data_IF_983901992081
#
_entry.id   IF_983901992081
#
_cell.length_a   1.000
_cell.length_b   1.000
_cell.length_c   1.000
_cell.angle_alpha   90.00
_cell.angle_beta   90.00
_cell.angle_gamma   90.00
#
_symmetry.space_group_name_H-M   'P 1'
#
loop_
_entity.id
_entity.type
_entity.pdbx_description
1 polymer ?
#
# COMPACT_ATOMS: atom_id res chain seq x y z
N UNK A 1 13.79 -2.82 1.63
CA UNK A 1 13.71 -2.84 0.24
C UNK A 1 14.23 -1.74 -0.49
N UNK A 2 15.04 -1.90 -1.71
CA UNK A 2 14.63 -0.97 -2.62
C UNK A 2 13.39 -0.58 -3.41
N UNK A 3 12.44 0.72 -3.53
CA UNK A 3 11.07 0.87 -4.19
C UNK A 3 11.71 1.11 -5.64
N UNK A 4 11.20 -0.20 -6.66
CA UNK A 4 11.63 -0.36 -8.03
C UNK A 4 11.42 1.59 -8.70
N UNK A 5 12.10 1.95 -9.74
CA UNK A 5 11.66 3.12 -10.50
C UNK A 5 10.44 2.82 -10.86
N UNK A 6 10.32 1.48 -11.85
CA UNK A 6 8.79 1.70 -12.62
C UNK A 6 8.10 0.31 -12.31
N UNK A 7 7.03 0.93 -11.92
CA UNK A 7 5.91 -0.28 -11.90
C UNK A 7 4.66 -0.70 -12.38
N UNK A 8 4.69 -1.81 -13.01
CA UNK A 8 3.89 -1.78 -14.29
C UNK A 8 3.06 -3.44 -14.47
N UNK A 9 2.99 -3.65 -13.09
CA UNK A 9 2.36 -5.29 -13.64
C UNK A 9 3.00 -6.44 -14.18
N UNK A 10 4.16 -6.31 -14.92
CA UNK A 10 4.96 -7.29 -15.44
C UNK A 10 6.06 -7.29 -15.12
N UNK A 11 6.65 -6.58 -14.70
CA UNK A 11 8.18 -6.99 -13.88
C UNK A 11 7.95 -6.65 -12.45
N UNK A 12 7.18 -5.64 -11.65
CA UNK A 12 7.20 -5.38 -10.30
C UNK A 12 5.52 -5.08 -9.88
N UNK A 13 4.81 -6.08 -9.15
CA UNK A 13 3.60 -5.82 -9.48
C UNK A 13 3.45 -4.97 -8.18
N UNK A 14 2.73 -3.95 -8.20
CA UNK A 14 2.35 -2.99 -7.25
C UNK A 14 1.89 -3.50 -5.59
N UNK A 15 0.79 -4.73 -5.83
CA UNK A 15 0.90 -5.59 -4.66
C UNK A 15 1.87 -6.08 -3.70
N UNK A 16 2.98 -6.21 -4.65
CA UNK A 16 4.14 -6.69 -3.54
C UNK A 16 5.29 -6.20 -3.13
N UNK A 17 5.22 -4.85 -4.33
CA UNK A 17 5.88 -3.76 -3.69
C UNK A 17 5.44 -3.11 -2.02
N UNK A 18 3.93 -2.81 -2.60
CA UNK A 18 3.40 -2.19 -1.24
C UNK A 18 2.82 -3.09 0.24
N UNK A 19 3.35 -4.59 -0.26
CA UNK A 19 3.38 -5.71 0.82
C UNK A 19 4.53 -5.52 1.84
N UNK A 20 5.93 -5.64 0.96
CA UNK A 20 7.15 -5.54 1.06
C UNK A 20 6.84 -4.26 2.04
N UNK A 21 6.80 -3.00 1.79
CA UNK A 21 6.67 -1.93 2.38
C UNK A 21 6.05 -2.09 3.92
N UNK A 22 4.85 -2.68 3.84
CA UNK A 22 3.93 -2.52 5.04
C UNK A 22 4.83 -3.28 5.83
N UNK A 23 5.38 -4.73 5.28
CA UNK A 23 6.43 -5.55 6.10
C UNK A 23 7.71 -4.91 6.83
N UNK A 24 7.88 -3.41 6.29
CA UNK A 24 8.90 -3.09 6.84
C UNK A 24 8.47 -1.87 8.00
N UNK A 25 7.26 -1.65 8.15
CA UNK A 25 6.40 -0.71 9.08
C UNK A 25 5.62 -1.22 9.81
N UNK A 26 5.54 -2.55 10.05
CA UNK A 26 5.28 -3.24 12.07
C UNK A 26 5.32 -2.44 13.01
N UNK A 27 4.34 -2.36 13.78
CA UNK A 27 4.10 -1.28 14.64
C UNK A 27 4.50 0.09 14.44
N UNK A 28 5.06 0.64 13.13
CA UNK A 28 4.98 2.00 12.43
C UNK A 28 3.86 2.95 11.88
N UNK A 29 3.59 3.98 11.85
CA UNK A 29 2.94 5.03 11.04
C UNK A 29 3.28 4.89 10.03
N UNK A 30 2.12 4.23 8.96
CA UNK A 30 1.62 4.88 7.22
C UNK A 30 0.77 5.12 6.79
N UNK A 31 1.44 6.49 6.01
CA UNK A 31 0.02 7.65 5.64
C UNK A 31 0.56 7.18 3.94
N UNK A 32 -0.57 7.11 3.56
CA UNK A 32 -1.03 6.53 1.71
C UNK A 32 -1.88 7.82 1.17
N UNK A 33 -1.78 8.81 0.03
CA UNK A 33 -2.48 9.62 -0.65
C UNK A 33 -2.28 8.63 -1.86
N UNK A 34 -4.05 8.69 -2.35
CA UNK A 34 -4.37 8.11 -3.61
C UNK A 34 -5.39 8.36 -3.90
N UNK A 35 -5.41 8.77 -5.61
CA UNK A 35 -7.06 9.18 -5.97
C UNK A 35 -8.26 7.96 -5.82
N UNK A 36 -7.81 6.80 -5.94
CA UNK A 36 -8.83 5.76 -5.59
C UNK A 36 -8.24 4.18 -4.89
N UNK A 37 -9.39 3.83 -4.06
CA UNK A 37 -8.70 2.51 -3.54
C UNK A 37 -9.92 1.65 -3.52
N UNK A 38 -9.96 0.77 -4.41
CA UNK A 38 -11.26 -0.48 -4.31
C UNK A 38 -11.07 -1.50 -3.10
N UNK A 39 -11.67 -2.25 -2.62
CA UNK A 39 -12.37 -3.30 -2.10
C UNK A 39 -11.21 -4.67 -2.77
N UNK A 40 -10.50 -4.54 -3.95
CA UNK A 40 -9.93 -5.49 -4.08
C UNK A 40 -8.40 -5.18 -3.91
N UNK A 41 -8.19 -3.91 -3.72
CA UNK A 41 -6.49 -3.91 -3.09
C UNK A 41 -6.35 -4.03 -1.66
N UNK A 42 -8.10 -3.59 -1.53
CA UNK A 42 -7.73 -3.76 0.26
C UNK A 42 -7.85 -5.39 0.62
N UNK A 43 -7.91 -6.59 -0.37
CA UNK A 43 -7.83 -7.39 0.37
C UNK A 43 -6.79 -8.15 0.22
N UNK A 44 -5.73 -7.23 -1.05
CA UNK A 44 -4.00 -7.93 -1.38
C UNK A 44 -3.84 -7.18 -0.16
N UNK A 45 -3.92 -6.36 0.76
CA UNK A 45 -2.92 -5.43 1.40
C UNK A 45 -3.47 -5.50 2.59
N UNK A 46 -4.71 -6.04 3.31
CA UNK A 46 -5.16 -6.15 4.66
C UNK A 46 -4.27 -6.85 5.94
N UNK A 47 -3.45 -7.49 5.34
CA UNK A 47 -2.84 -8.64 6.51
C UNK A 47 -1.50 -7.66 7.21
N UNK A 48 -0.92 -6.88 6.08
CA UNK A 48 0.22 -6.07 6.14
C UNK A 48 -0.56 -5.11 7.21
N UNK A 49 -1.83 -4.61 6.64
CA UNK A 49 -2.08 -3.04 7.48
C UNK A 49 -2.57 -3.27 8.51
N UNK A 50 -2.83 -4.38 8.99
CA UNK A 50 -3.22 -4.69 10.46
C UNK A 50 -1.86 -4.84 11.46
N UNK A 51 -0.67 -4.82 10.52
CA UNK A 51 0.28 -4.32 11.90
C UNK A 51 0.53 -3.19 11.80
N UNK A 52 -0.01 -2.31 11.07
CA UNK A 52 0.89 -0.73 11.31
C UNK A 52 0.35 -0.65 12.89
N UNK A 53 1.13 0.14 13.05
CA UNK A 53 0.80 1.31 14.27
C UNK A 53 -0.36 2.25 14.49
N UNK A 54 0.01 2.77 13.12
CA UNK A 54 -1.39 3.75 12.57
C UNK A 54 -1.55 3.87 11.21
N UNK A 55 -3.12 3.91 10.91
CA UNK A 55 -2.95 4.04 9.27
C UNK A 55 -3.67 5.13 8.82
N UNK A 56 -3.17 5.74 7.89
CA UNK A 56 -4.00 7.18 7.51
C UNK A 56 -4.07 6.97 6.00
N UNK A 57 -5.02 7.21 5.49
CA UNK A 57 -5.16 7.17 3.83
C UNK A 57 -6.37 8.62 3.27
N UNK A 58 -5.81 9.51 2.50
CA UNK A 58 -5.90 10.34 1.91
C UNK A 58 -6.73 9.88 1.19
N UNK A 59 -7.85 9.76 0.72
CA UNK A 59 -8.70 9.04 -0.91
C UNK A 59 -8.78 11.10 -1.50
N UNK A 60 -8.72 10.86 -2.67
CA UNK A 60 -9.10 11.42 -3.67
C UNK A 60 -10.41 11.88 -3.66
N UNK A 61 -11.24 12.89 -3.68
CA UNK A 61 -12.63 12.92 -3.76
C UNK A 61 -13.18 12.02 -5.68
N UNK A 62 -14.30 11.72 -5.79
CA UNK A 62 -14.72 11.27 -7.23
C UNK A 62 -15.00 12.69 -7.66
N UNK A 63 -15.40 12.58 -8.59
CA UNK A 63 -15.76 14.03 -9.57
C UNK A 63 -17.21 13.71 -9.78
#
# INVERSE_FOLDING_TARGET
>A
MKIPFVIDNQQHKMADVLSSILAQHQGKSLDIATAYFNVGGWQLLRDGLKGLGSFRLLLGDEP
#
